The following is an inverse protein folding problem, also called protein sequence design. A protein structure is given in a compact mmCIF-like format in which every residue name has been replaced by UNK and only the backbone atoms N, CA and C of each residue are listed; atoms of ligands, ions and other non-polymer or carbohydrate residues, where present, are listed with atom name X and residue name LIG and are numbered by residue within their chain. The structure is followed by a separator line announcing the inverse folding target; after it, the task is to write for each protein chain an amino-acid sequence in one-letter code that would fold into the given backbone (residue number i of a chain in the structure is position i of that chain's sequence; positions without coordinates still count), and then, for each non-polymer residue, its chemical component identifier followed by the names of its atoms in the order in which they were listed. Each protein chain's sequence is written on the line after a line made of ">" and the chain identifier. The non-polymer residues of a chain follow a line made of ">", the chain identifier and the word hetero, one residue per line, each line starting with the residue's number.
data_IF_913829392328
#
_entry.id   IF_913829392328
#
_cell.length_a   1.000
_cell.length_b   1.000
_cell.length_c   1.000
_cell.angle_alpha   90.00
_cell.angle_beta   90.00
_cell.angle_gamma   90.00
#
_symmetry.space_group_name_H-M   'P 1'
#
loop_
_entity.id
_entity.type
_entity.pdbx_description
1 polymer ?
#
# COMPACT_ATOMS: atom_id res chain seq x y z
N UNK A 1 -16.49 -9.07 5.17
CA UNK A 1 -15.29 -8.25 4.12
C UNK A 1 -14.12 -9.02 4.00
N UNK A 2 -13.62 -9.97 2.61
CA UNK A 2 -12.11 -9.88 2.71
C UNK A 2 -11.40 -8.76 2.73
N UNK A 3 -10.02 -8.93 3.90
CA UNK A 3 -9.29 -7.64 3.40
C UNK A 3 -7.92 -8.42 2.93
N UNK A 4 -7.85 -8.15 1.48
CA UNK A 4 -6.41 -7.99 0.54
C UNK A 4 -5.70 -7.18 0.80
N UNK A 5 -4.43 -7.21 0.14
CA UNK A 5 -3.00 -7.20 0.83
C UNK A 5 -2.51 -7.12 -0.63
N UNK A 6 -2.32 -6.09 -1.61
CA UNK A 6 -0.87 -6.06 -3.06
C UNK A 6 0.03 -6.01 -2.57
N UNK A 7 0.68 -6.55 -2.97
CA UNK A 7 2.38 -6.07 -2.80
C UNK A 7 3.24 -6.36 -4.09
N UNK A 8 4.05 -6.30 -4.47
CA UNK A 8 5.11 -5.91 -5.55
C UNK A 8 5.78 -7.51 -5.49
N UNK A 9 6.06 -7.76 -6.83
CA UNK A 9 6.48 -9.35 -6.19
C UNK A 9 8.41 -9.56 -5.82
N UNK A 10 8.59 -8.38 -5.55
CA UNK A 10 10.11 -8.20 -4.84
C UNK A 10 9.35 -8.87 -3.53
N UNK A 11 8.30 -8.71 -2.64
CA UNK A 11 8.21 -8.78 -1.58
C UNK A 11 7.33 -10.56 -1.59
N UNK A 12 7.39 -10.81 -2.33
CA UNK A 12 6.98 -12.31 -2.40
C UNK A 12 8.32 -13.29 -1.93
N UNK A 13 8.05 -14.06 -0.44
CA UNK A 13 8.24 -14.82 0.43
C UNK A 13 7.52 -15.51 1.42
N UNK A 14 8.18 -16.69 1.80
CA UNK A 14 7.06 -17.16 2.25
C UNK A 14 7.02 -16.86 4.09
N UNK A 15 7.65 -16.02 4.73
CA UNK A 15 7.35 -15.22 6.20
C UNK A 15 6.17 -14.16 5.84
N UNK A 16 6.18 -13.54 4.46
CA UNK A 16 5.39 -11.99 3.96
C UNK A 16 4.08 -12.98 4.08
N UNK A 17 3.63 -13.99 3.43
CA UNK A 17 2.53 -14.78 3.33
C UNK A 17 1.83 -15.20 4.21
N UNK A 18 3.17 -15.57 5.42
CA UNK A 18 2.17 -16.14 6.98
C UNK A 18 1.61 -14.61 7.69
N UNK A 19 2.89 -13.96 7.38
CA UNK A 19 3.15 -12.58 8.34
C UNK A 19 1.40 -11.78 8.05
N UNK A 20 1.21 -11.57 6.88
CA UNK A 20 -0.28 -11.22 6.32
C UNK A 20 -1.53 -12.30 6.74
N UNK A 21 -1.19 -13.41 6.51
CA UNK A 21 -2.29 -14.84 6.85
C UNK A 21 -2.27 -14.62 8.47
N UNK A 22 -1.37 -13.85 8.72
CA UNK A 22 -1.74 -14.37 10.45
C UNK A 22 -2.93 -12.79 10.96
N UNK A 23 -2.68 -11.80 10.04
CA UNK A 23 -3.52 -11.26 10.32
C UNK A 23 -5.32 -10.96 9.36
N UNK A 24 -5.40 -12.31 9.45
CA UNK A 24 -6.39 -12.91 8.59
C UNK A 24 -6.95 -11.67 7.07
N UNK A 25 -5.94 -11.63 6.05
CA UNK A 25 -5.86 -10.75 5.68
C UNK A 25 -5.61 -11.65 4.09
N UNK A 26 -5.69 -11.76 2.71
CA UNK A 26 -5.50 -12.37 2.04
C UNK A 26 -4.10 -11.81 1.41
N UNK A 27 -3.10 -12.55 0.87
CA UNK A 27 -2.05 -12.08 0.40
C UNK A 27 -1.83 -12.11 -1.59
N UNK A 28 -1.79 -11.04 -2.24
CA UNK A 28 -1.72 -10.78 -2.99
C UNK A 28 -0.49 -9.82 -3.58
N UNK A 29 0.52 -11.20 -4.34
CA UNK A 29 1.77 -10.87 -4.40
C UNK A 29 2.28 -11.33 -5.59
N UNK A 30 2.52 -11.30 -7.05
CA UNK A 30 3.00 -12.03 -8.12
C UNK A 30 4.21 -13.39 -7.66
N UNK A 31 3.49 -14.54 -7.94
CA UNK A 31 4.36 -15.56 -8.13
C UNK A 31 5.58 -15.54 -8.63
N UNK A 32 6.39 -15.63 -8.28
CA UNK A 32 7.84 -16.14 -9.70
C UNK A 32 7.85 -17.12 -10.29
N UNK A 33 8.70 -16.84 -11.68
CA UNK A 33 9.31 -18.26 -11.69
C UNK A 33 9.88 -19.21 -11.01
N UNK A 34 9.64 -20.63 -10.63
CA UNK A 34 10.00 -22.07 -10.10
C UNK A 34 9.77 -21.83 -8.59
N UNK A 35 8.38 -21.06 -8.17
CA UNK A 35 8.08 -21.39 -6.95
C UNK A 35 7.24 -22.59 -6.71
N UNK A 36 7.39 -23.19 -5.64
CA UNK A 36 6.84 -24.40 -5.10
C UNK A 36 5.75 -24.23 -3.87
N UNK A 37 4.42 -25.07 -3.93
CA UNK A 37 3.59 -25.03 -3.22
C UNK A 37 4.02 -25.56 -1.13
N UNK A 38 5.23 -25.78 -1.33
CA UNK A 38 5.97 -26.10 -0.15
C UNK A 38 6.19 -24.37 0.64
N UNK A 39 5.60 -25.01 1.85
CA UNK A 39 5.31 -23.34 2.63
C UNK A 39 4.04 -23.21 3.59
N UNK A 40 3.64 -22.07 4.32
CA UNK A 40 3.03 -22.10 5.32
C UNK A 40 1.19 -21.68 4.47
N UNK A 41 0.17 -21.92 5.27
CA UNK A 41 -0.96 -22.34 4.62
C UNK A 41 -1.19 -21.24 4.10
N UNK A 42 -0.87 -19.94 4.36
CA UNK A 42 -1.26 -18.12 3.69
C UNK A 42 -0.61 -18.29 2.51
N UNK A 43 0.45 -18.81 2.39
CA UNK A 43 1.51 -18.95 1.00
C UNK A 43 0.56 -20.23 -0.28
N UNK A 44 0.29 -21.56 0.24
CA UNK A 44 -0.67 -22.48 -0.19
C UNK A 44 -1.45 -21.74 -0.90
N UNK A 45 -2.25 -20.94 -0.12
CA UNK A 45 -3.73 -20.26 -0.55
C UNK A 45 -3.73 -19.39 -1.69
N UNK A 46 -2.60 -18.24 -1.44
CA UNK A 46 -1.96 -17.50 -2.28
C UNK A 46 -1.26 -17.57 -3.52
N UNK A 47 -0.82 -19.18 -3.89
CA UNK A 47 -0.53 -19.72 -4.86
C UNK A 47 -1.87 -20.64 -5.37
N UNK A 48 -2.23 -21.23 -4.59
CA UNK A 48 -3.45 -22.02 -5.11
C UNK A 48 -4.62 -21.19 -5.89
N UNK A 49 -4.83 -20.14 -4.98
CA UNK A 49 -6.42 -18.68 -5.78
C UNK A 49 -5.45 -18.35 -7.10
N UNK A 50 -4.06 -18.09 -7.52
CA UNK A 50 -3.68 -17.75 -8.78
C UNK A 50 -3.95 -18.91 -9.72
N UNK A 51 -3.51 -19.88 -9.35
CA UNK A 51 -3.78 -21.07 -10.41
C UNK A 51 -5.25 -21.48 -10.49
N UNK A 52 -6.28 -20.91 -9.59
CA UNK A 52 -7.48 -21.69 -9.30
C UNK A 52 -8.29 -20.83 -10.84
N UNK A 53 -7.93 -19.19 -10.76
CA UNK A 53 -8.72 -18.27 -10.96
C UNK A 53 -8.10 -17.16 -11.41
N UNK A 54 -7.06 -17.22 -12.47
CA UNK A 54 -6.11 -16.54 -12.90
C UNK A 54 -6.82 -15.23 -13.06
N UNK A 55 -7.58 -14.91 -14.08
CA UNK A 55 -8.04 -13.77 -14.27
C UNK A 55 -8.75 -13.00 -12.87
N UNK A 56 -9.55 -13.50 -12.15
CA UNK A 56 -9.99 -12.86 -11.07
C UNK A 56 -8.99 -11.94 -10.42
N UNK A 57 -7.89 -13.48 -10.10
CA UNK A 57 -6.63 -12.72 -9.22
C UNK A 57 -5.68 -12.00 -9.71
N UNK A 58 -5.80 -11.44 -10.91
CA UNK A 58 -4.57 -10.43 -12.02
C UNK A 58 -6.10 -9.37 -12.07
N UNK A 59 -7.47 -9.20 -11.75
CA UNK A 59 -7.98 -8.08 -11.49
C UNK A 59 -7.81 -7.64 -10.10
N UNK A 60 -7.60 -8.02 -9.32
CA UNK A 60 -7.12 -8.45 -8.12
C UNK A 60 -6.02 -7.80 -7.70
N UNK A 61 -5.26 -8.28 -8.02
CA UNK A 61 -3.11 -7.77 -7.83
C UNK A 61 -3.36 -6.33 -9.35
N UNK A 62 -3.89 -5.85 -9.74
CA UNK A 62 -3.97 -4.50 -10.74
C UNK A 62 -3.95 -3.29 -9.92
N UNK A 63 -4.76 -3.38 -8.29
CA UNK A 63 -4.94 -2.55 -7.67
C UNK A 63 -3.33 -1.63 -6.99
N UNK A 64 -2.29 -2.93 -7.48
CA UNK A 64 -0.92 -2.50 -7.39
C UNK A 64 -0.57 -1.31 -8.20
N UNK A 65 -1.15 -0.98 -9.37
CA UNK A 65 -0.71 -0.20 -10.12
C UNK A 65 -1.37 1.39 -9.96
N UNK A 66 -2.11 1.74 -8.58
CA UNK A 66 -2.42 2.80 -8.02
C UNK A 66 -1.64 3.18 -7.07
N UNK A 67 -0.52 2.43 -6.31
CA UNK A 67 0.30 2.59 -5.90
C UNK A 67 1.60 2.96 -6.75
N UNK A 68 1.79 2.62 -7.82
CA UNK A 68 3.04 3.02 -8.78
C UNK A 68 2.37 4.67 -9.56
N UNK A 69 0.93 4.91 -10.03
CA UNK A 69 0.49 5.88 -10.17
C UNK A 69 0.77 7.10 -9.22
N UNK A 70 0.62 6.89 -7.88
CA UNK A 70 0.64 7.69 -7.10
C UNK A 70 2.57 7.99 -6.48
N UNK A 71 3.15 7.41 -6.77
CA UNK A 71 4.60 7.11 -6.47
C UNK A 71 4.75 8.03 -7.70
N UNK A 72 4.87 8.01 -9.13
CA UNK A 72 4.76 8.61 -10.04
C UNK A 72 4.60 9.83 -10.26
N UNK A 73 3.15 10.20 -9.79
CA UNK A 73 2.71 11.36 -9.18
C UNK A 73 3.46 12.66 -8.35
N UNK A 74 4.06 11.76 -7.31
CA UNK A 74 4.78 11.92 -6.58
C UNK A 74 5.82 12.89 -6.56
N UNK A 75 6.21 11.73 -7.21
CA UNK A 75 7.65 12.32 -8.46
C UNK A 75 7.99 13.67 -8.63
N UNK A 76 6.68 13.55 -9.62
CA UNK A 76 6.49 14.99 -10.66
C UNK A 76 6.55 16.21 -10.16
N UNK A 77 5.18 15.94 -8.94
CA UNK A 77 4.82 17.48 -8.62
C UNK A 77 6.04 17.80 -7.28
N UNK A 78 6.95 16.98 -7.11
CA UNK A 78 7.90 17.34 -5.65
C UNK A 78 8.66 16.71 -6.49
N UNK A 79 10.03 17.37 -7.43
CA UNK A 79 11.10 17.03 -7.94
C UNK A 79 12.29 16.66 -7.56
N UNK A 80 12.14 17.74 -6.45
CA UNK A 80 13.22 17.87 -4.87
C UNK A 80 13.21 16.25 -4.61
N UNK A 81 14.70 15.83 -4.65
CA UNK A 81 14.73 14.58 -3.53
C UNK A 81 14.63 15.37 -2.23
N UNK A 82 14.84 14.25 -1.59
CA UNK A 82 14.34 14.55 -0.05
C UNK A 82 15.53 15.13 0.74
N UNK A 83 15.64 16.40 1.41
CA UNK A 83 16.86 17.07 1.72
C UNK A 83 17.36 16.82 2.70
N UNK A 84 16.23 16.31 4.00
CA UNK A 84 16.82 16.07 5.23
C UNK A 84 17.94 14.82 5.57
N UNK A 85 18.86 15.09 6.27
CA UNK A 85 20.05 14.09 6.71
C UNK A 85 19.60 13.19 7.92
N UNK A 86 18.76 13.31 9.29
CA UNK A 86 17.70 13.10 10.07
C UNK A 86 16.62 12.30 9.52
N UNK A 87 16.71 10.95 9.97
CA UNK A 87 15.51 9.85 9.84
C UNK A 87 14.24 10.82 10.16
N UNK A 88 13.91 11.35 11.49
CA UNK A 88 13.03 11.99 11.87
C UNK A 88 12.01 13.60 10.67
N UNK A 89 13.05 13.85 10.49
CA UNK A 89 12.80 14.83 9.56
C UNK A 89 12.40 13.98 8.04
N UNK A 90 12.81 13.08 7.63
CA UNK A 90 12.70 12.75 6.16
C UNK A 90 11.42 12.06 6.41
N UNK A 91 11.10 11.64 7.69
CA UNK A 91 9.80 10.98 7.88
C UNK A 91 8.26 12.42 7.44
N UNK A 92 8.95 13.31 8.44
CA UNK A 92 7.86 14.39 8.11
C UNK A 92 8.09 14.90 6.96
N UNK A 93 8.90 14.80 6.44
CA UNK A 93 8.61 15.37 4.72
C UNK A 93 8.23 14.61 4.10
N UNK A 94 8.15 13.18 4.03
CA UNK A 94 7.11 12.27 3.55
C UNK A 94 6.02 12.48 3.97
N UNK A 95 5.65 12.35 5.17
CA UNK A 95 4.16 12.67 5.25
C UNK A 95 3.33 14.22 4.88
N UNK A 96 4.15 15.00 4.79
CA UNK A 96 3.55 16.63 4.35
C UNK A 96 3.62 16.33 3.07
N UNK A 97 4.55 15.39 2.23
CA UNK A 97 4.49 15.56 0.69
C UNK A 97 3.42 14.26 0.30
N UNK A 98 2.80 13.73 1.18
CA UNK A 98 1.93 12.57 1.21
C UNK A 98 0.56 14.22 1.48
N UNK A 99 0.60 14.38 2.24
CA UNK A 99 -0.91 15.64 2.86
C UNK A 99 -1.09 15.98 1.83
N UNK A 100 0.16 16.97 0.86
CA UNK A 100 -0.49 17.68 -0.24
C UNK A 100 -0.90 16.63 -1.32
N UNK A 101 -0.78 15.90 -1.85
CA UNK A 101 -1.17 14.62 -2.67
C UNK A 101 -2.70 14.34 -2.54
N UNK A 102 -2.80 13.95 -1.27
CA UNK A 102 -4.08 13.62 -0.60
C UNK A 102 -4.99 15.26 -1.14
N UNK A 103 -4.69 16.26 -0.88
CA UNK A 103 -5.37 17.75 -1.01
C UNK A 103 -5.56 17.73 -2.77
N UNK A 104 -4.77 17.39 -3.02
CA UNK A 104 -5.16 17.76 -4.29
C UNK A 104 -5.97 17.13 -5.17
N UNK A 105 -5.99 15.62 -4.86
CA UNK A 105 -6.67 14.22 -5.28
C UNK A 105 -8.24 14.76 -4.72
N UNK A 106 -8.49 15.26 -3.53
CA UNK A 106 -9.71 15.69 -3.13
C UNK A 106 -10.33 16.90 -4.42
N UNK A 107 -9.38 17.92 -4.20
CA UNK A 107 -9.84 19.12 -5.10
C UNK A 107 -10.27 18.62 -6.56
N UNK A 108 -9.48 17.74 -6.80
CA UNK A 108 -9.69 17.11 -7.84
C UNK A 108 -11.15 16.42 -8.24
N UNK A 109 -11.37 15.70 -7.25
CA UNK A 109 -12.57 15.13 -7.05
C UNK A 109 -13.85 15.68 -6.98
N UNK A 110 -13.52 16.84 -5.83
CA UNK A 110 -14.95 18.13 -5.93
C UNK A 110 -15.41 18.50 -7.23
N UNK A 111 -14.33 18.60 -8.29
CA UNK A 111 -14.14 19.59 -10.20
C UNK A 111 -14.57 17.98 -10.50
N UNK A 112 -14.16 17.26 -10.60
CA UNK A 112 -14.95 15.62 -11.37
C UNK A 112 -16.12 15.29 -11.01
N UNK A 113 -16.22 14.73 -9.80
CA UNK A 113 -17.06 13.99 -8.56
C UNK A 113 -18.33 14.36 -8.27
N UNK A 114 -18.30 16.25 -7.48
CA UNK A 114 -19.43 16.78 -7.09
C UNK A 114 -18.84 16.40 -5.93
N UNK A 115 -17.96 16.06 -5.08
CA UNK A 115 -17.77 15.34 -3.50
C UNK A 115 -17.26 16.94 -3.47
N UNK A 116 -17.99 17.45 -2.23
CA UNK A 116 -17.93 18.54 -0.62
C UNK A 116 -16.97 18.04 -0.22
N UNK A 117 -15.42 19.14 -0.41
CA UNK A 117 -14.60 18.30 1.33
C UNK A 117 -14.74 19.34 2.19
N UNK A 118 -16.18 19.23 2.96
CA UNK A 118 -16.73 19.78 4.27
C UNK A 118 -15.75 18.70 5.32
N UNK A 119 -14.92 19.40 5.92
CA UNK A 119 -13.99 18.65 6.58
C UNK A 119 -14.93 18.40 8.14
N UNK A 120 -15.96 17.27 8.19
CA UNK A 120 -16.62 16.47 9.42
C UNK A 120 -15.10 16.90 10.18
N UNK A 121 -15.57 17.49 11.51
CA UNK A 121 -13.85 16.88 12.80
C UNK A 121 -13.47 15.65 12.93
N UNK A 122 -12.34 15.56 12.49
CA UNK A 122 -11.66 14.11 12.74
C UNK A 122 -11.34 14.28 14.35
N UNK A 123 -11.68 12.92 15.28
CA UNK A 123 -11.00 14.04 16.67
C UNK A 123 -9.82 13.31 15.96
N UNK A 124 -8.76 13.89 17.16
CA UNK A 124 -7.27 14.11 16.86
C UNK A 124 -6.69 12.98 17.23
N UNK A 125 -6.59 12.00 15.97
CA UNK A 125 -5.60 10.81 16.39
C UNK A 125 -4.21 11.53 16.67
N UNK A 126 -3.79 11.70 17.98
CA UNK A 126 -2.27 11.66 18.27
C UNK A 126 -1.73 10.72 17.14
N UNK A 127 -0.29 11.45 16.47
CA UNK A 127 0.11 10.72 15.80
C UNK A 127 1.01 9.72 16.47
N UNK A 128 0.91 7.92 16.22
CA UNK A 128 0.91 6.80 16.47
C UNK A 128 2.45 7.06 16.07
N UNK A 129 3.55 7.62 16.24
CA UNK A 129 4.40 7.79 15.28
C UNK A 129 5.55 7.76 16.48
N UNK A 130 5.53 7.54 17.65
CA UNK A 130 6.14 7.51 19.11
C UNK A 130 6.36 6.26 19.21
N UNK A 131 6.28 4.88 18.96
CA UNK A 131 6.08 3.78 19.78
C UNK A 131 7.23 2.92 18.55
N UNK A 132 7.72 3.42 17.38
CA UNK A 132 8.75 2.88 16.48
C UNK A 132 9.49 3.45 16.41
N UNK A 133 10.10 3.92 17.61
CA UNK A 133 11.55 4.81 18.08
C UNK A 133 12.24 4.65 18.85
N UNK A 134 11.65 3.55 19.69
CA UNK A 134 12.21 3.27 21.18
C UNK A 134 12.09 1.61 21.64
N UNK A 135 13.14 0.69 20.38
CA UNK A 135 13.54 -0.33 20.84
C UNK A 135 14.39 0.12 19.72
#
# INVERSE_FOLDING_TARGET
>A
MVKLLTADAGYLSRENCEAIGNKEIVARIFPKKGITYSGPDAWREMIYSFTYDTQKWLRQYHTRSIIETVNSTLKRTMPSPLKKRLIVRKATEIVARICVYNLRQLVYLKYTNGIDPTMEWIPTVRPVILDYLTH
#
